data_IF_990167072019
#
_entry.id   IF_990167072019
#
_cell.length_a   1.000
_cell.length_b   1.000
_cell.length_c   1.000
_cell.angle_alpha   90.00
_cell.angle_beta   90.00
_cell.angle_gamma   90.00
#
_symmetry.space_group_name_H-M   'P 1'
#
loop_
_entity.id
_entity.type
_entity.pdbx_description
1 polymer ?
#
# COMPACT_ATOMS: atom_id res chain seq x y z
N UNK A 1 -37.33 0.05 24.00
CA UNK A 1 -35.78 -0.76 23.65
C UNK A 1 -34.76 -0.07 23.86
N UNK A 2 -33.40 -0.18 24.67
CA UNK A 2 -32.69 0.72 24.92
C UNK A 2 -31.44 0.32 23.78
N UNK A 3 -31.12 1.88 23.47
CA UNK A 3 -29.85 1.71 22.23
C UNK A 3 -29.05 1.58 23.42
N UNK A 4 -28.43 0.22 23.45
CA UNK A 4 -26.95 0.68 24.32
C UNK A 4 -26.14 0.59 22.99
N UNK A 5 -25.94 1.90 22.41
CA UNK A 5 -24.32 1.74 21.73
C UNK A 5 -23.38 1.48 22.51
N UNK A 6 -22.62 0.19 22.51
CA UNK A 6 -21.96 -0.31 23.43
C UNK A 6 -20.76 0.38 22.87
N UNK A 7 -19.60 1.56 23.73
CA UNK A 7 -18.92 2.17 22.62
C UNK A 7 -17.67 1.39 22.05
N UNK A 8 -16.66 1.24 21.54
CA UNK A 8 -16.02 0.46 20.93
C UNK A 8 -16.36 -1.58 20.51
N UNK A 9 -17.37 -1.08 20.11
CA UNK A 9 -17.38 -1.95 19.02
C UNK A 9 -18.22 -2.08 17.14
N UNK A 10 -17.03 -0.79 17.21
CA UNK A 10 -16.61 -0.18 15.56
C UNK A 10 -15.85 -0.78 14.77
N UNK A 11 -15.59 -1.26 13.99
CA UNK A 11 -14.41 -1.35 12.85
C UNK A 11 -13.78 0.19 13.15
N UNK A 12 -12.55 0.22 13.25
CA UNK A 12 -11.80 1.06 13.73
C UNK A 12 -11.60 1.85 12.52
N UNK A 13 -11.21 2.78 11.97
CA UNK A 13 -11.63 3.88 11.21
C UNK A 13 -9.89 4.23 10.90
N UNK A 14 -9.18 4.00 9.44
CA UNK A 14 -7.83 4.03 8.68
C UNK A 14 -8.03 5.10 7.72
N UNK A 15 -7.32 5.95 7.72
CA UNK A 15 -7.04 7.10 6.57
C UNK A 15 -5.94 6.38 5.46
N UNK A 16 -6.10 6.63 4.46
CA UNK A 16 -5.10 6.15 3.64
C UNK A 16 -4.71 6.71 2.02
N UNK A 17 -3.56 7.39 2.21
CA UNK A 17 -3.31 8.59 1.54
C UNK A 17 -3.17 9.64 2.21
N UNK A 18 -2.72 11.07 1.41
CA UNK A 18 -2.51 12.12 1.81
C UNK A 18 -2.91 13.15 0.55
N UNK A 19 -3.97 13.98 0.93
CA UNK A 19 -3.86 14.75 -0.33
C UNK A 19 -3.05 16.13 -0.10
N UNK A 20 -2.06 17.19 -0.97
CA UNK A 20 -1.88 18.38 -1.11
C UNK A 20 -2.72 19.31 0.41
N UNK A 21 -3.79 19.05 1.09
CA UNK A 21 -4.13 19.64 2.12
C UNK A 21 -3.51 19.67 3.42
N UNK A 22 -3.57 17.83 3.12
CA UNK A 22 -3.04 17.09 4.25
C UNK A 22 -1.31 16.64 4.25
N UNK A 23 -0.70 17.42 3.36
CA UNK A 23 0.76 17.22 3.41
C UNK A 23 1.69 15.94 2.45
N UNK A 24 0.64 15.99 1.74
CA UNK A 24 1.02 14.78 0.73
C UNK A 24 0.79 14.94 -0.62
N UNK A 25 1.49 14.22 -1.89
CA UNK A 25 0.54 14.32 -3.23
C UNK A 25 -0.46 13.43 -4.05
N UNK A 26 -1.46 12.83 -2.81
CA UNK A 26 -1.99 12.08 -3.63
C UNK A 26 -3.30 13.12 -4.13
N UNK A 27 -4.61 12.53 -5.01
CA UNK A 27 -5.42 13.32 -5.37
C UNK A 27 -6.68 13.05 -4.28
N UNK A 28 -6.74 12.06 -3.79
CA UNK A 28 -7.39 11.45 -2.67
C UNK A 28 -7.46 10.89 -1.60
N UNK A 29 -7.93 11.44 -0.59
CA UNK A 29 -7.42 10.29 0.63
C UNK A 29 -8.80 9.74 1.17
N UNK A 30 -8.31 8.43 1.11
CA UNK A 30 -9.33 7.58 1.79
C UNK A 30 -9.74 7.10 3.04
N UNK A 31 -10.81 6.86 3.46
CA UNK A 31 -11.01 6.47 4.56
C UNK A 31 -11.72 4.91 4.78
N UNK A 32 -11.04 3.91 5.13
CA UNK A 32 -11.81 2.62 5.32
C UNK A 32 -12.22 1.99 6.77
N UNK A 33 -12.86 1.07 7.19
CA UNK A 33 -13.61 1.30 8.38
C UNK A 33 -14.82 2.01 9.03
N UNK A 34 -14.91 1.59 10.21
CA UNK A 34 -16.38 2.52 10.67
C UNK A 34 -17.73 2.08 10.99
N UNK A 35 -17.02 0.61 10.22
CA UNK A 35 -18.65 -0.08 10.26
C UNK A 35 -18.78 -0.62 11.44
N UNK A 36 -20.15 -0.75 11.58
CA UNK A 36 -21.09 -0.84 13.16
C UNK A 36 -21.90 -2.63 12.88
N UNK A 37 -22.11 -2.56 11.79
CA UNK A 37 -23.17 -3.44 11.70
C UNK A 37 -22.43 -5.22 10.75
N UNK A 38 -23.17 -6.12 10.75
CA UNK A 38 -22.39 -7.50 9.61
C UNK A 38 -22.50 -6.73 8.74
N UNK A 39 -21.36 -7.10 8.00
CA UNK A 39 -20.83 -6.68 6.53
C UNK A 39 -22.18 -6.95 5.29
N UNK A 40 -22.77 -5.85 4.60
CA UNK A 40 -23.87 -5.59 3.79
C UNK A 40 -25.19 -5.86 4.73
N UNK A 41 -25.60 -6.12 5.60
CA UNK A 41 -26.73 -5.82 6.74
C UNK A 41 -27.39 -4.74 7.40
N UNK A 42 -26.44 -3.60 7.14
CA UNK A 42 -26.75 -2.00 8.07
C UNK A 42 -26.20 -1.18 6.78
N UNK A 43 -25.47 -0.08 7.60
CA UNK A 43 -24.99 1.38 6.90
C UNK A 43 -23.85 0.68 6.22
N UNK A 44 -23.77 0.64 5.11
CA UNK A 44 -23.05 -0.16 4.47
C UNK A 44 -21.78 0.96 3.55
N UNK A 45 -20.19 1.24 3.80
CA UNK A 45 -19.81 1.89 3.10
C UNK A 45 -20.19 2.80 1.88
N UNK A 46 -19.99 3.43 1.15
CA UNK A 46 -20.36 4.06 -0.26
C UNK A 46 -19.83 3.52 -1.10
N UNK A 47 -18.41 3.10 -0.74
CA UNK A 47 -17.76 2.38 -1.96
C UNK A 47 -17.07 1.45 -0.71
N UNK A 48 -16.90 -0.12 -1.38
CA UNK A 48 -15.70 -0.79 -1.32
C UNK A 48 -14.68 -0.68 -2.48
N UNK A 49 -13.21 0.29 -1.78
CA UNK A 49 -12.28 -0.06 -2.75
C UNK A 49 -11.45 -1.30 -3.03
N UNK A 50 -10.74 -1.07 -4.33
CA UNK A 50 -10.09 -2.03 -5.07
C UNK A 50 -8.31 -1.37 -5.36
N UNK A 51 -7.46 -2.31 -4.59
CA UNK A 51 -6.09 -2.47 -5.07
C UNK A 51 -5.91 -3.33 -5.80
N UNK A 52 -4.87 -2.57 -6.75
CA UNK A 52 -4.39 -3.27 -8.04
C UNK A 52 -2.67 -4.03 -7.67
N UNK A 53 -2.54 -4.90 -7.71
CA UNK A 53 -0.81 -5.34 -7.87
C UNK A 53 -0.01 -4.99 -9.05
N UNK A 54 0.96 -4.26 -8.37
CA UNK A 54 2.16 -3.69 -9.43
C UNK A 54 3.18 -4.33 -8.90
N UNK A 55 4.10 -5.14 -9.37
CA UNK A 55 5.16 -5.73 -9.43
C UNK A 55 6.74 -5.26 -9.72
N UNK A 56 7.51 -5.15 -8.86
CA UNK A 56 8.92 -4.20 -8.92
C UNK A 56 9.51 -5.49 -10.35
N UNK A 57 9.65 -6.65 -9.88
CA UNK A 57 10.33 -7.71 -10.40
C UNK A 57 9.47 -9.19 -11.62
N UNK A 58 9.32 -8.70 -12.70
CA UNK A 58 8.04 -9.15 -13.65
C UNK A 58 8.98 -11.13 -13.42
N UNK A 59 9.85 -11.46 -12.87
CA UNK A 59 9.96 -12.66 -12.57
C UNK A 59 9.06 -14.07 -11.92
N UNK A 60 8.31 -12.64 -10.69
CA UNK A 60 7.81 -13.10 -10.04
C UNK A 60 6.65 -13.02 -9.88
N UNK A 61 6.10 -12.39 -11.25
CA UNK A 61 4.46 -12.06 -11.73
C UNK A 61 4.29 -13.63 -12.54
N UNK A 62 2.81 -14.02 -12.08
CA UNK A 62 2.29 -14.91 -12.92
C UNK A 62 2.73 -15.15 -14.26
N UNK A 63 2.76 -15.96 -14.91
CA UNK A 63 2.85 -16.20 -16.63
C UNK A 63 1.40 -14.97 -17.11
N UNK A 64 0.24 -15.89 -16.90
CA UNK A 64 -1.24 -15.08 -17.52
C UNK A 64 -0.98 -13.55 -16.92
N UNK A 65 -0.49 -13.47 -15.79
CA UNK A 65 -0.51 -11.67 -15.63
C UNK A 65 0.35 -11.09 -16.64
N UNK A 66 1.73 -11.83 -16.83
CA UNK A 66 2.55 -10.97 -17.70
C UNK A 66 2.44 -10.92 -19.25
N UNK A 67 1.51 -11.78 -19.57
CA UNK A 67 1.27 -12.52 -20.67
C UNK A 67 -0.05 -11.02 -20.96
N UNK A 68 -1.00 -10.59 -20.27
CA UNK A 68 -1.44 -9.98 -20.15
C UNK A 68 -1.82 -8.69 -20.08
N UNK A 69 -0.60 -7.68 -19.04
CA UNK A 69 0.16 -6.84 -19.38
C UNK A 69 1.12 -6.61 -20.13
N UNK A 70 1.68 -7.03 -20.66
CA UNK A 70 2.72 -7.11 -21.41
C UNK A 70 3.79 -6.48 -21.22
N UNK A 71 4.33 -5.14 -21.72
CA UNK A 71 5.57 -4.48 -21.62
C UNK A 71 5.49 -3.49 -20.38
N UNK A 72 4.69 -3.40 -19.62
CA UNK A 72 3.97 -2.74 -18.58
C UNK A 72 4.60 -3.74 -17.10
N UNK A 73 5.07 -5.05 -17.48
CA UNK A 73 5.64 -5.87 -16.58
C UNK A 73 6.71 -5.29 -16.06
N UNK A 74 7.63 -4.72 -17.16
CA UNK A 74 8.91 -4.41 -16.93
C UNK A 74 8.83 -2.96 -16.44
N UNK A 75 7.71 -2.25 -15.98
CA UNK A 75 7.45 -0.65 -16.06
C UNK A 75 6.96 -0.54 -14.78
N UNK A 76 7.00 -0.35 -13.53
CA UNK A 76 6.38 -0.50 -12.26
C UNK A 76 5.62 1.00 -12.53
N UNK A 77 6.09 1.89 -12.64
CA UNK A 77 5.55 3.30 -12.76
C UNK A 77 4.47 3.59 -13.82
N UNK A 78 4.77 2.75 -15.25
CA UNK A 78 3.42 3.01 -16.32
C UNK A 78 2.81 1.99 -15.79
N UNK A 79 2.74 0.58 -14.83
CA UNK A 79 1.77 0.15 -14.77
C UNK A 79 0.89 0.11 -13.61
N UNK A 80 1.78 1.17 -12.32
CA UNK A 80 0.69 1.87 -11.91
C UNK A 80 0.06 2.91 -12.17
N UNK A 81 0.09 3.57 -13.12
CA UNK A 81 -0.36 4.68 -13.87
C UNK A 81 -1.30 4.05 -14.91
N UNK A 82 -1.12 2.83 -15.36
CA UNK A 82 -2.45 2.10 -15.71
C UNK A 82 -3.42 1.38 -15.22
N UNK A 83 -2.76 0.68 -13.89
CA UNK A 83 -3.89 0.29 -12.71
C UNK A 83 -5.18 1.59 -12.93
N UNK A 84 -4.61 2.81 -11.91
CA UNK A 84 -5.77 3.60 -11.87
C UNK A 84 -6.11 4.08 -13.54
N UNK A 85 -5.48 4.42 -14.30
CA UNK A 85 -6.13 4.87 -15.14
C UNK A 85 -7.28 3.89 -16.78
N UNK A 86 -6.69 2.69 -16.83
CA UNK A 86 -7.09 1.74 -17.49
C UNK A 86 -8.13 0.79 -16.68
N UNK A 87 -7.65 0.11 -15.37
CA UNK A 87 -8.41 -1.31 -14.73
C UNK A 87 -9.02 -0.12 -13.68
N UNK A 88 -9.05 1.03 -13.16
CA UNK A 88 -9.95 1.86 -12.58
C UNK A 88 -9.67 1.40 -10.99
N UNK A 89 -8.62 0.98 -10.37
CA UNK A 89 -8.18 0.70 -9.63
C UNK A 89 -7.89 2.04 -8.12
N UNK A 90 -8.91 2.04 -6.93
CA UNK A 90 -8.72 2.66 -6.15
C UNK A 90 -7.51 2.95 -5.05
N UNK A 91 -6.64 1.90 -5.05
CA UNK A 91 -5.48 2.40 -4.75
C UNK A 91 -4.45 1.09 -5.46
N UNK A 92 -2.76 1.48 -5.60
CA UNK A 92 -2.06 0.21 -6.03
C UNK A 92 -1.04 -0.56 -4.70
N UNK A 93 -1.34 -1.53 -4.95
CA UNK A 93 -0.08 -1.98 -4.22
C UNK A 93 0.95 -2.49 -5.28
N UNK A 94 2.06 -1.60 -4.95
CA UNK A 94 3.39 -1.87 -4.91
C UNK A 94 3.88 -2.82 -4.17
N UNK A 95 4.12 -4.68 -4.95
CA UNK A 95 4.70 -5.31 -4.34
C UNK A 95 6.40 -5.40 -4.52
N UNK A 96 7.25 -5.27 -4.01
CA UNK A 96 8.50 -5.13 -4.22
C UNK A 96 9.29 -6.87 -4.16
N UNK A 97 8.66 -7.84 -5.34
CA UNK A 97 9.32 -9.28 -5.90
C UNK A 97 10.20 -9.28 -6.03
N UNK A 98 11.32 -8.32 -6.29
CA UNK A 98 12.74 -8.32 -6.28
C UNK A 98 13.36 -8.97 -5.25
N UNK A 99 12.85 -9.07 -4.03
CA UNK A 99 13.24 -8.63 -3.07
C UNK A 99 13.45 -10.46 -2.44
N UNK A 100 12.60 -10.94 -3.36
CA UNK A 100 12.78 -12.65 -3.38
C UNK A 100 13.74 -12.74 -4.28
N UNK A 101 14.22 -12.58 -4.66
CA UNK A 101 15.68 -13.14 -5.04
C UNK A 101 16.81 -13.41 -4.37
N UNK A 102 17.39 -14.67 -4.66
CA UNK A 102 18.43 -15.15 -3.74
C UNK A 102 19.80 -14.44 -3.61
N UNK A 103 20.31 -13.89 -2.25
CA UNK A 103 21.16 -12.87 -2.21
C UNK A 103 20.85 -11.05 -2.53
N UNK A 104 19.51 -10.95 -2.80
CA UNK A 104 18.91 -9.86 -2.65
C UNK A 104 19.84 -8.42 -2.12
N UNK A 105 20.89 -7.52 -2.90
CA UNK A 105 21.21 -6.32 -2.29
C UNK A 105 20.96 -5.07 -3.22
N UNK A 106 19.94 -5.10 -4.28
CA UNK A 106 19.89 -4.25 -4.79
C UNK A 106 18.56 -3.08 -3.77
N UNK A 107 19.11 -3.08 -2.89
CA UNK A 107 18.42 -1.99 -2.11
C UNK A 107 18.57 -0.66 -2.44
N UNK A 108 19.18 -0.15 -2.96
CA UNK A 108 19.46 1.31 -3.15
C UNK A 108 18.04 1.46 -4.60
N UNK A 109 18.01 0.46 -5.37
CA UNK A 109 16.77 0.67 -6.65
C UNK A 109 15.59 0.76 -5.63
N UNK A 110 14.93 0.07 -4.52
CA UNK A 110 14.13 0.72 -3.44
C UNK A 110 13.56 1.99 -3.96
N UNK A 111 14.45 2.91 -3.47
CA UNK A 111 13.70 4.44 -3.49
C UNK A 111 13.39 4.86 -4.57
N UNK A 112 14.43 4.64 -5.73
CA UNK A 112 14.09 5.49 -7.05
C UNK A 112 12.99 5.01 -7.45
N UNK A 113 12.73 3.12 -7.86
CA UNK A 113 11.21 2.58 -7.69
C UNK A 113 9.96 3.36 -7.20
N UNK A 114 9.84 3.59 -5.76
CA UNK A 114 9.14 3.97 -4.94
C UNK A 114 9.42 5.54 -5.47
N UNK A 115 9.52 6.04 -6.15
CA UNK A 115 9.69 7.69 -6.09
C UNK A 115 9.25 7.76 -8.11
N UNK A 116 9.56 6.67 -8.75
CA UNK A 116 9.12 6.99 -9.94
C UNK A 116 7.51 6.08 -9.85
N UNK A 117 6.78 5.29 -9.15
CA UNK A 117 5.67 4.88 -8.93
C UNK A 117 4.82 6.07 -8.29
N UNK A 118 5.22 6.77 -6.91
CA UNK A 118 4.89 7.76 -6.24
C UNK A 118 4.57 9.24 -7.72
N UNK A 119 5.57 9.77 -8.60
CA UNK A 119 4.70 10.66 -9.41
C UNK A 119 4.30 10.05 -10.51
N UNK A 120 3.89 8.64 -10.82
CA UNK A 120 3.38 8.16 -12.15
C UNK A 120 1.69 7.90 -11.36
N UNK A 121 1.38 7.73 -10.39
CA UNK A 121 -0.07 7.37 -9.86
C UNK A 121 -0.32 8.38 -8.94
N UNK A 122 -1.79 9.20 -8.64
CA UNK A 122 -2.54 10.02 -7.89
C UNK A 122 -3.26 9.08 -6.59
N UNK A 123 -2.63 7.83 -6.61
CA UNK A 123 -3.99 7.40 -6.16
C UNK A 123 -3.17 7.06 -4.51
N UNK A 124 -3.81 6.70 -3.44
CA UNK A 124 -3.01 6.19 -2.30
C UNK A 124 -1.72 4.73 -2.63
N UNK A 125 -1.07 4.31 -1.89
CA UNK A 125 -0.11 3.33 -1.69
C UNK A 125 -0.06 2.24 -0.94
N UNK A 126 -0.01 0.88 -1.00
CA UNK A 126 0.43 0.11 -0.21
C UNK A 126 1.49 -0.44 -0.55
N UNK A 127 2.70 -0.79 -0.15
CA UNK A 127 4.09 -1.14 0.43
C UNK A 127 3.92 -2.23 0.67
N UNK A 128 4.26 -3.58 -0.22
CA UNK A 128 4.94 -4.83 0.66
C UNK A 128 6.22 -5.54 -0.51
N UNK A 129 6.60 -6.40 1.10
CA UNK A 129 7.87 -6.84 0.69
C UNK A 129 7.98 -8.26 0.39
N UNK A 130 9.23 -8.96 0.62
CA UNK A 130 9.10 -10.33 0.36
C UNK A 130 8.70 -11.28 1.58
N UNK A 131 8.24 -10.43 2.67
CA UNK A 131 7.84 -11.11 3.96
C UNK A 131 9.37 -11.93 4.84
N UNK A 132 10.24 -11.15 4.36
CA UNK A 132 11.65 -11.39 4.86
C UNK A 132 12.10 -10.39 6.48
N UNK A 133 11.69 -10.62 7.61
CA UNK A 133 11.43 -9.73 8.23
C UNK A 133 12.98 -8.29 7.83
N UNK A 134 14.43 -8.86 7.75
CA UNK A 134 15.64 -8.70 7.52
C UNK A 134 15.61 -7.18 6.44
N UNK A 135 15.15 -7.68 5.45
CA UNK A 135 14.98 -6.99 3.81
C UNK A 135 14.01 -6.59 3.79
N UNK A 136 12.78 -6.79 4.59
CA UNK A 136 11.33 -5.75 4.79
C UNK A 136 11.61 -4.38 5.35
N UNK A 137 11.95 -5.06 6.52
CA UNK A 137 12.46 -3.35 7.15
C UNK A 137 13.40 -2.58 6.88
N UNK A 138 14.46 -3.09 5.71
CA UNK A 138 15.44 -1.60 5.33
C UNK A 138 14.41 -1.32 4.01
N UNK A 139 13.49 -2.35 3.14
CA UNK A 139 12.62 -1.89 2.16
C UNK A 139 11.71 -0.45 3.00
N UNK A 140 11.12 -0.96 3.63
CA UNK A 140 10.06 -0.19 4.23
C UNK A 140 10.95 0.87 4.68
N UNK A 141 12.16 1.26 5.90
CA UNK A 141 12.62 2.52 5.75
C UNK A 141 12.91 3.43 4.51
N UNK A 142 13.18 2.62 3.25
CA UNK A 142 13.80 3.17 1.84
C UNK A 142 12.12 3.57 1.38
N UNK A 143 11.25 2.99 1.01
CA UNK A 143 9.94 3.61 1.02
C UNK A 143 9.07 4.63 1.90
N UNK A 144 9.39 4.28 3.05
CA UNK A 144 8.89 5.33 3.92
C UNK A 144 9.33 6.86 4.29
N UNK A 145 11.00 6.81 3.65
CA UNK A 145 11.93 8.11 3.72
C UNK A 145 11.38 8.62 1.86
N UNK A 146 11.06 7.67 0.89
CA UNK A 146 10.90 8.22 -0.13
C UNK A 146 9.15 8.76 -0.20
N UNK A 147 8.29 7.99 0.58
CA UNK A 147 6.95 8.62 0.71
C UNK A 147 6.58 9.27 2.06
N UNK A 148 7.42 9.94 2.77
CA UNK A 148 7.49 10.87 3.69
C UNK A 148 6.16 11.56 3.45
N UNK A 149 5.15 11.96 4.07
CA UNK A 149 3.92 12.98 4.23
C UNK A 149 2.94 12.05 3.11
N UNK A 150 3.18 10.92 2.74
CA UNK A 150 2.29 10.23 1.42
C UNK A 150 1.46 9.74 2.18
N UNK A 151 1.25 9.17 3.42
CA UNK A 151 0.54 8.16 4.43
C UNK A 151 0.49 6.78 3.67
N UNK A 152 1.48 6.33 3.30
CA UNK A 152 1.62 4.30 2.91
C UNK A 152 0.83 4.04 3.93
N UNK A 153 0.37 2.94 3.18
CA UNK A 153 0.17 1.63 3.86
C UNK A 153 1.40 0.72 3.85
N UNK A 154 2.05 0.66 5.00
CA UNK A 154 3.54 -0.47 4.97
C UNK A 154 2.93 -1.77 5.42
N UNK A 155 3.06 -3.06 5.05
CA UNK A 155 2.86 -4.24 5.21
C UNK A 155 3.34 -4.80 4.49
N UNK A 156 3.77 -6.59 5.26
CA UNK A 156 3.38 -6.98 6.55
C UNK A 156 3.81 -7.06 7.68
N UNK A 157 3.35 -6.99 8.83
CA UNK A 157 3.92 -7.30 10.22
C UNK A 157 2.99 -8.78 10.82
N UNK A 158 3.72 -9.54 10.83
CA UNK A 158 3.66 -10.97 11.54
C UNK A 158 3.95 -11.06 13.13
N UNK A 159 3.62 -11.83 13.96
CA UNK A 159 2.97 -11.62 15.34
C UNK A 159 4.54 -11.95 16.16
N UNK A 160 5.41 -12.69 15.60
CA UNK A 160 6.55 -12.97 16.20
C UNK A 160 7.68 -11.76 15.50
N UNK A 161 7.33 -11.23 14.22
CA UNK A 161 8.57 -10.39 13.84
C UNK A 161 8.21 -8.93 13.72
N UNK A 162 6.97 -7.97 14.30
CA UNK A 162 6.51 -7.08 13.90
C UNK A 162 7.13 -5.83 14.74
N UNK A 163 7.87 -6.47 15.40
CA UNK A 163 8.95 -4.99 15.87
C UNK A 163 9.94 -4.23 15.16
N UNK A 164 10.70 -4.90 14.56
CA UNK A 164 11.30 -4.26 13.42
C UNK A 164 10.59 -3.11 12.35
N UNK A 165 9.29 -3.82 12.09
CA UNK A 165 8.05 -3.17 10.82
C UNK A 165 7.88 -2.07 11.71
N UNK A 166 7.51 -2.22 12.91
CA UNK A 166 6.82 -1.07 13.76
C UNK A 166 7.50 -0.30 14.72
N UNK A 167 9.04 -0.77 14.93
CA UNK A 167 9.45 -0.09 15.55
C UNK A 167 9.93 1.63 15.14
N UNK A 168 10.10 1.28 13.91
CA UNK A 168 10.47 2.93 13.17
C UNK A 168 9.40 3.89 13.34
N UNK A 169 9.81 4.73 14.56
CA UNK A 169 8.99 5.98 14.75
C UNK A 169 9.38 7.08 13.36
N UNK A 170 8.31 7.12 12.87
CA UNK A 170 8.05 8.03 12.11
C UNK A 170 7.43 9.27 12.52
N UNK A 171 8.59 10.02 11.96
CA UNK A 171 7.95 11.99 12.09
C UNK A 171 6.87 12.07 11.49
N UNK A 172 5.79 12.20 12.52
CA UNK A 172 4.43 13.03 12.60
C UNK A 172 3.59 11.75 11.79
N UNK A 173 2.98 10.54 12.06
CA UNK A 173 2.21 9.90 11.81
C UNK A 173 1.56 8.88 12.43
N UNK A 174 1.18 9.05 13.80
CA UNK A 174 0.37 8.45 15.06
C UNK A 174 -0.06 9.57 15.71
N UNK A 175 -1.16 10.59 15.00
CA UNK A 175 -2.22 11.38 16.22
C UNK A 175 -3.45 11.04 15.27
#
# INVERSE_FOLDING_TARGET
MTNSSEPGSEVREVRLGATRAEGGTREVSYVIGGERDLPFLGNRPDRLLVALEVCDDPRFSPPVVRDYVGDLANNPDEWARAAERTYGADLVRLNFTSTKQRRFDAFGEIATTMDQVLAATIRPLIVEGSSEPELDSEVFRRCGEAGEGERLLLGTAEADRYRSVAARRWPTVMR
#
